data_IF_556837101093
#
_entry.id   IF_556837101093
#
_cell.length_a   1.000
_cell.length_b   1.000
_cell.length_c   1.000
_cell.angle_alpha   90.00
_cell.angle_beta   90.00
_cell.angle_gamma   90.00
#
_symmetry.space_group_name_H-M   'P 1'
#
loop_
_entity.id
_entity.type
_entity.pdbx_description
1 polymer ?
#
# COMPACT_ATOMS: atom_id res chain seq x y z
N UNK A 1 -6.50 -0.29 2.31
CA UNK A 1 -5.58 0.66 2.99
C UNK A 1 -5.63 1.24 4.09
N UNK A 2 -6.08 2.17 4.08
CA UNK A 2 -5.78 2.75 5.30
C UNK A 2 -5.42 2.02 6.76
N UNK A 3 -6.82 1.86 6.97
CA UNK A 3 -6.91 1.09 8.67
C UNK A 3 -5.91 -0.51 8.31
N UNK A 4 -5.39 -1.25 7.35
CA UNK A 4 -4.63 -1.86 7.33
C UNK A 4 -3.40 -1.23 7.26
N UNK A 5 -2.75 -0.30 7.03
CA UNK A 5 -1.52 0.57 7.24
C UNK A 5 -1.17 0.78 8.11
N UNK A 6 -2.20 1.22 9.42
CA UNK A 6 -2.26 2.05 10.73
C UNK A 6 -2.05 0.31 11.60
N UNK A 7 -3.05 -0.63 10.83
CA UNK A 7 -2.44 -1.84 11.68
C UNK A 7 -1.32 -2.91 11.69
N UNK A 8 -0.64 -2.57 10.65
CA UNK A 8 0.84 -2.83 10.29
C UNK A 8 2.14 -2.51 11.35
N UNK A 9 1.26 -1.08 11.62
CA UNK A 9 2.71 0.17 11.93
C UNK A 9 2.74 0.04 13.13
N UNK A 10 0.84 -0.51 13.72
CA UNK A 10 1.04 -0.53 15.31
C UNK A 10 0.96 -2.32 15.77
N UNK A 11 0.89 -3.42 14.61
CA UNK A 11 1.81 -4.55 15.15
C UNK A 11 3.03 -4.37 14.90
N UNK A 12 3.67 -3.24 14.47
CA UNK A 12 5.25 -3.46 14.08
C UNK A 12 5.96 -2.82 15.61
N UNK A 13 5.15 -1.51 16.10
CA UNK A 13 5.29 -1.19 17.23
C UNK A 13 5.33 -2.26 18.61
N UNK A 14 4.30 -2.97 18.22
CA UNK A 14 4.11 -3.71 19.39
C UNK A 14 5.13 -4.97 19.89
N UNK A 15 5.64 -5.43 18.56
CA UNK A 15 6.65 -6.80 18.08
C UNK A 15 7.67 -5.97 18.40
N UNK A 16 8.48 -4.64 18.18
CA UNK A 16 9.61 -4.38 18.46
C UNK A 16 10.15 -2.74 19.86
N UNK A 17 8.69 -2.73 20.22
CA UNK A 17 8.82 -1.62 21.48
C UNK A 17 9.31 -0.40 20.68
N UNK A 18 9.04 -0.12 19.37
CA UNK A 18 9.00 1.05 18.73
C UNK A 18 7.96 2.05 18.84
N UNK A 19 7.86 3.09 18.63
CA UNK A 19 6.15 4.08 18.57
C UNK A 19 6.87 5.27 16.88
N UNK A 20 6.37 4.09 15.83
CA UNK A 20 6.86 4.73 14.57
C UNK A 20 5.05 5.24 14.70
N UNK A 21 5.19 6.13 13.85
CA UNK A 21 3.51 7.37 13.70
C UNK A 21 3.18 7.12 12.29
N UNK A 22 1.97 7.42 12.22
CA UNK A 22 1.13 7.51 11.34
C UNK A 22 0.51 8.50 10.93
N UNK A 23 0.43 9.57 10.03
CA UNK A 23 0.20 10.73 9.64
C UNK A 23 -1.14 10.40 8.95
N UNK A 24 -2.02 11.29 8.53
CA UNK A 24 -3.39 11.30 7.54
C UNK A 24 -4.21 10.10 7.54
N UNK A 25 -3.93 9.42 8.82
CA UNK A 25 -5.27 8.56 8.63
C UNK A 25 -5.69 8.42 10.69
N UNK A 26 -6.69 8.71 11.13
CA UNK A 26 -7.33 8.03 12.32
C UNK A 26 -7.73 6.58 11.68
N UNK A 27 -7.53 5.51 12.51
CA UNK A 27 -8.72 4.39 12.33
C UNK A 27 -10.15 4.78 13.31
N UNK A 28 -9.65 5.30 14.33
CA UNK A 28 -10.80 5.48 15.59
C UNK A 28 -11.72 6.11 15.06
N UNK A 29 -11.55 6.95 14.65
CA UNK A 29 -12.93 8.40 13.97
C UNK A 29 -12.65 8.39 12.56
N UNK A 30 -12.22 7.01 11.67
CA UNK A 30 -12.64 7.21 10.27
C UNK A 30 -12.05 8.40 9.58
N UNK A 31 -11.07 9.65 10.35
CA UNK A 31 -11.33 10.72 9.76
C UNK A 31 -9.56 10.75 8.83
N UNK A 32 -9.26 11.33 8.05
CA UNK A 32 -7.71 11.39 7.43
C UNK A 32 -7.60 12.47 6.52
N UNK A 33 -6.76 12.42 5.53
CA UNK A 33 -6.12 13.95 4.46
C UNK A 33 -6.29 12.94 3.31
N UNK A 34 -7.42 13.67 2.70
CA UNK A 34 -7.59 12.88 1.42
C UNK A 34 -7.82 14.28 0.19
N UNK A 35 -6.80 14.16 -1.04
CA UNK A 35 -6.98 15.33 -2.18
C UNK A 35 -8.06 15.63 -2.86
N UNK A 36 -9.42 15.00 -2.24
CA UNK A 36 -10.60 14.85 -3.03
C UNK A 36 -10.42 14.80 -4.66
N UNK A 37 -9.42 14.49 -5.35
CA UNK A 37 -9.36 14.45 -6.30
C UNK A 37 -8.08 13.04 -6.98
N UNK A 38 -8.18 12.81 -8.26
CA UNK A 38 -7.44 12.00 -8.74
C UNK A 38 -6.41 12.11 -9.86
N UNK A 39 -6.51 13.10 -10.27
CA UNK A 39 -5.82 14.28 -11.81
C UNK A 39 -5.07 15.11 -11.12
N UNK A 40 -5.28 15.96 -10.34
CA UNK A 40 -4.14 16.91 -10.07
C UNK A 40 -3.46 16.61 -9.01
N UNK A 41 -2.33 16.51 -9.63
CA UNK A 41 -0.72 16.04 -9.01
C UNK A 41 -0.22 17.57 -8.33
N UNK A 42 -0.65 18.51 -8.30
CA UNK A 42 -0.69 19.44 -7.37
C UNK A 42 -0.92 19.57 -6.16
N UNK A 43 -2.03 18.62 -5.94
CA UNK A 43 -2.87 18.50 -4.65
C UNK A 43 -1.68 17.15 -3.75
N UNK A 44 -1.42 16.51 -4.42
CA UNK A 44 -0.81 15.27 -3.96
C UNK A 44 0.33 16.08 -3.61
N UNK A 45 1.22 16.33 -4.38
CA UNK A 45 2.23 17.63 -3.86
C UNK A 45 2.52 18.35 -2.83
N UNK A 46 1.27 19.10 -2.31
CA UNK A 46 1.19 19.73 -1.53
C UNK A 46 0.56 19.27 -0.47
N UNK A 47 -0.01 18.15 -0.77
CA UNK A 47 -0.23 17.14 0.61
C UNK A 47 0.90 16.28 1.53
N UNK A 48 2.08 16.15 0.16
CA UNK A 48 3.22 15.37 0.63
C UNK A 48 4.37 15.98 1.35
N UNK A 49 4.44 17.61 0.72
CA UNK A 49 5.27 18.62 1.52
C UNK A 49 4.67 19.03 3.24
N UNK A 50 3.22 19.00 3.44
CA UNK A 50 2.95 18.87 4.56
C UNK A 50 3.46 17.86 5.60
N UNK A 51 3.27 16.50 5.14
CA UNK A 51 3.50 15.75 5.88
C UNK A 51 4.94 15.43 5.86
N UNK A 52 6.19 15.43 5.30
CA UNK A 52 7.35 16.04 5.16
C UNK A 52 7.77 16.63 6.15
N UNK A 53 7.01 18.06 6.27
CA UNK A 53 7.56 19.13 7.13
C UNK A 53 6.75 18.76 8.69
N UNK A 54 5.99 18.06 8.91
CA UNK A 54 5.29 16.89 9.72
C UNK A 54 6.79 15.94 10.12
N UNK A 55 8.05 15.80 9.47
CA UNK A 55 8.90 14.47 9.90
C UNK A 55 8.58 13.11 9.28
N UNK A 56 7.32 12.90 8.18
CA UNK A 56 7.23 11.99 7.57
C UNK A 56 8.57 11.28 6.83
N UNK A 57 9.22 10.22 6.76
CA UNK A 57 9.99 9.86 6.38
C UNK A 57 9.84 8.69 5.25
N UNK A 58 8.17 8.10 5.09
CA UNK A 58 7.62 7.17 4.26
C UNK A 58 6.30 7.35 3.75
N UNK A 59 6.29 7.69 2.62
CA UNK A 59 4.89 8.28 2.27
C UNK A 59 4.18 7.23 1.19
N UNK A 60 3.01 6.92 1.73
CA UNK A 60 2.27 5.75 1.22
C UNK A 60 0.87 6.66 0.36
N UNK A 61 1.06 6.99 -1.04
CA UNK A 61 0.11 8.08 -1.52
C UNK A 61 -0.74 7.01 -2.16
N UNK A 62 -2.09 6.63 -1.75
CA UNK A 62 -3.43 6.56 -1.96
C UNK A 62 -4.45 6.86 -3.11
N UNK A 63 -3.44 7.12 -4.38
CA UNK A 63 -4.61 8.22 -4.78
C UNK A 63 -4.08 8.60 -6.46
N UNK A 64 -3.81 7.11 -6.64
CA UNK A 64 -3.89 7.03 -8.42
C UNK A 64 -3.01 7.69 -8.68
N UNK A 65 -2.83 8.52 -10.28
CA UNK A 65 -2.14 9.57 -10.74
C UNK A 65 -1.63 11.18 -9.40
N UNK A 66 -2.67 11.47 -8.53
CA UNK A 66 -2.49 12.30 -8.06
C UNK A 66 -0.82 11.67 -7.03
N UNK A 67 -1.11 10.71 -6.59
CA UNK A 67 0.13 10.00 -6.24
C UNK A 67 1.54 10.46 -6.54
N UNK A 68 1.78 10.73 -8.16
CA UNK A 68 3.00 10.96 -8.98
C UNK A 68 3.11 12.05 -8.02
N UNK A 69 2.61 13.21 -7.72
CA UNK A 69 2.86 14.74 -7.51
C UNK A 69 3.53 14.18 -5.93
N UNK A 70 2.77 13.46 -4.89
CA UNK A 70 3.72 13.23 -3.86
C UNK A 70 4.98 12.15 -3.89
N UNK A 71 5.20 11.00 -5.00
CA UNK A 71 6.39 11.05 -5.20
C UNK A 71 7.25 12.19 -5.99
N UNK A 72 7.12 13.22 -6.41
CA UNK A 72 7.62 14.61 -6.70
C UNK A 72 8.57 15.41 -5.63
N UNK A 73 7.49 15.20 -4.62
CA UNK A 73 7.68 16.43 -3.15
C UNK A 73 8.81 14.94 -2.92
N UNK A 74 8.62 14.10 -2.54
CA UNK A 74 9.51 13.21 -1.72
C UNK A 74 10.82 12.87 -2.42
N UNK A 75 10.91 12.93 -3.47
CA UNK A 75 12.49 12.78 -4.68
C UNK A 75 13.05 14.33 -4.36
N UNK A 76 12.63 15.35 -4.34
CA UNK A 76 13.03 16.57 -4.05
C UNK A 76 13.19 16.89 -2.93
N UNK A 77 12.60 16.03 -1.96
CA UNK A 77 12.85 15.90 -0.54
C UNK A 77 14.74 15.18 -0.44
N UNK A 78 14.80 14.02 -1.02
CA UNK A 78 15.83 13.42 -0.93
C UNK A 78 16.17 12.64 0.04
N UNK A 79 15.36 12.56 1.54
CA UNK A 79 14.95 11.85 2.17
C UNK A 79 13.87 10.49 2.58
N UNK A 80 12.88 11.23 2.02
CA UNK A 80 11.59 10.35 1.68
C UNK A 80 11.20 9.04 0.58
N UNK A 81 11.05 8.26 1.27
CA UNK A 81 10.44 7.25 0.53
C UNK A 81 9.25 7.08 0.30
N UNK A 82 8.72 5.95 -1.06
CA UNK A 82 7.33 5.95 -1.29
C UNK A 82 7.15 4.22 -1.31
N UNK A 83 5.71 4.16 -1.02
CA UNK A 83 5.07 3.06 -0.97
C UNK A 83 4.03 2.99 -1.99
N UNK A 84 4.73 2.22 -3.11
CA UNK A 84 3.28 2.82 -4.24
C UNK A 84 1.87 1.76 -3.87
N UNK A 85 1.37 2.04 -4.76
CA UNK A 85 -0.49 1.36 -5.11
C UNK A 85 -0.63 0.50 -6.11
N UNK A 86 -1.07 -0.30 -6.27
CA UNK A 86 -1.66 -0.93 -7.55
C UNK A 86 -1.30 -1.57 -8.30
N UNK A 87 0.21 -1.27 -8.69
CA UNK A 87 0.86 -1.88 -9.35
C UNK A 87 2.57 -1.55 -8.95
N UNK A 88 3.78 -2.31 -9.65
CA UNK A 88 5.05 -1.94 -8.60
C UNK A 88 5.37 -0.63 -9.65
N UNK A 89 5.69 0.54 -8.37
CA UNK A 89 5.99 1.22 -9.09
C UNK A 89 7.49 1.75 -9.39
N UNK A 90 8.07 0.62 -9.04
CA UNK A 90 9.28 0.61 -9.20
C UNK A 90 9.36 0.25 -10.60
N UNK A 91 9.01 -0.43 -11.16
CA UNK A 91 8.92 -0.89 -11.91
C UNK A 91 7.70 0.05 -13.63
N UNK A 92 6.71 0.74 -12.69
CA UNK A 92 5.88 1.24 -13.23
C UNK A 92 6.34 2.72 -13.83
N UNK A 93 7.09 3.24 -12.86
CA UNK A 93 7.24 4.90 -12.75
C UNK A 93 8.82 4.74 -12.62
N UNK A 94 9.66 4.56 -13.40
CA UNK A 94 11.05 4.43 -13.61
C UNK A 94 11.94 5.50 -12.74
N UNK A 95 11.38 6.84 -13.41
CA UNK A 95 11.50 8.26 -12.80
C UNK A 95 12.17 8.20 -11.55
N UNK A 96 10.72 7.34 -10.43
CA UNK A 96 10.95 7.32 -8.83
C UNK A 96 11.33 6.13 -8.44
N UNK A 97 11.80 4.88 -9.57
CA UNK A 97 12.31 4.10 -8.56
C UNK A 97 13.04 4.12 -7.90
N UNK A 98 14.45 5.17 -7.91
CA UNK A 98 14.86 5.41 -6.64
C UNK A 98 14.94 5.56 -5.39
N UNK A 99 13.24 6.17 -5.23
CA UNK A 99 12.82 6.05 -3.71
C UNK A 99 11.32 5.12 -3.76
N UNK A 100 11.14 4.48 -4.58
CA UNK A 100 10.29 3.22 -4.12
C UNK A 100 10.65 2.13 -3.05
N UNK A 101 10.38 2.00 -2.14
CA UNK A 101 10.98 1.57 -1.05
C UNK A 101 10.39 -0.07 -1.40
N UNK A 102 8.68 -0.10 -1.69
CA UNK A 102 7.85 -1.57 -2.09
C UNK A 102 6.76 -0.75 -3.07
N UNK A 103 6.02 -1.73 -3.39
CA UNK A 103 3.86 -1.07 -3.71
C UNK A 103 3.34 -2.59 -2.88
N UNK A 104 1.86 -1.63 -2.72
CA UNK A 104 1.40 -2.51 -2.45
C UNK A 104 0.30 -3.30 -3.44
N UNK A 105 0.67 -3.95 -3.80
CA UNK A 105 -0.30 -4.20 -5.32
C UNK A 105 -1.50 -4.77 -5.25
N UNK A 106 -1.76 -4.69 -6.52
CA UNK A 106 -3.66 -4.92 -6.60
C UNK A 106 -3.20 -6.17 -7.91
N UNK A 107 -3.63 -7.24 -7.41
CA UNK A 107 -3.68 -8.11 -8.64
C UNK A 107 -4.53 -7.76 -9.55
N UNK A 108 -5.11 -7.02 -9.95
CA UNK A 108 -6.61 -6.58 -11.14
C UNK A 108 -6.46 -7.08 -11.93
N UNK A 109 -5.21 -7.87 -12.81
CA UNK A 109 -4.82 -8.11 -13.95
C UNK A 109 -5.53 -9.76 -13.95
N UNK A 110 -5.18 -10.66 -12.89
CA UNK A 110 -5.50 -11.57 -12.34
C UNK A 110 -7.12 -11.99 -12.23
N UNK A 111 -7.80 -10.72 -11.49
CA UNK A 111 -9.16 -10.45 -11.27
C UNK A 111 -9.72 -10.45 -12.50
N UNK A 112 -9.64 -9.75 -13.48
CA UNK A 112 -9.57 -9.06 -14.91
C UNK A 112 -9.76 -10.95 -16.06
N UNK A 113 -8.80 -11.27 -15.75
CA UNK A 113 -8.33 -12.76 -16.60
C UNK A 113 -9.88 -13.58 -16.21
N UNK A 114 -9.82 -14.07 -14.84
CA UNK A 114 -10.44 -14.55 -14.08
C UNK A 114 -12.04 -14.58 -14.38
N UNK A 115 -12.73 -13.18 -14.38
CA UNK A 115 -13.87 -13.36 -14.91
C UNK A 115 -14.00 -13.09 -16.59
N UNK A 116 -13.14 -12.81 -16.90
CA UNK A 116 -12.98 -13.22 -18.64
C UNK A 116 -13.52 -14.48 -18.78
N UNK A 117 -12.23 -15.32 -18.31
CA UNK A 117 -12.44 -16.87 -18.18
C UNK A 117 -13.45 -17.41 -17.73
N UNK A 118 -14.08 -17.27 -16.66
CA UNK A 118 -15.50 -17.72 -16.26
C UNK A 118 -17.04 -17.22 -17.22
N UNK A 119 -16.52 -15.93 -18.08
CA UNK A 119 -17.51 -15.57 -18.88
C UNK A 119 -17.61 -16.76 -19.86
N UNK A 120 -16.25 -16.81 -20.48
CA UNK A 120 -16.45 -17.67 -21.78
C UNK A 120 -16.23 -18.83 -21.54
N UNK A 121 -16.29 -19.56 -20.78
CA UNK A 121 -16.36 -21.08 -20.23
C UNK A 121 -18.06 -21.21 -19.32
N UNK A 122 -18.82 -20.36 -19.81
CA UNK A 122 -20.43 -19.98 -19.07
C UNK A 122 -20.75 -20.31 -17.92
N UNK A 123 -18.98 -20.33 -17.16
CA UNK A 123 -19.38 -19.67 -15.51
C UNK A 123 -19.16 -19.15 -14.75
N UNK A 124 -20.10 -17.50 -15.63
CA UNK A 124 -19.45 -16.61 -14.98
C UNK A 124 -20.72 -16.16 -13.74
N UNK A 125 -20.55 -15.55 -12.65
CA UNK A 125 -21.43 -15.07 -11.76
C UNK A 125 -21.33 -14.08 -11.80
N UNK A 126 -22.32 -13.08 -10.78
CA UNK A 126 -22.34 -11.77 -10.57
C UNK A 126 -21.73 -11.89 -8.93
N UNK A 127 -21.17 -12.45 -8.66
CA UNK A 127 -20.73 -12.51 -7.22
C UNK A 127 -19.05 -11.81 -7.39
N UNK A 128 -19.19 -10.49 -6.23
CA UNK A 128 -17.96 -9.98 -6.16
C UNK A 128 -16.25 -10.96 -6.03
N UNK A 129 -15.63 -10.67 -6.91
CA UNK A 129 -14.48 -11.28 -6.71
C UNK A 129 -13.30 -10.18 -5.29
N UNK A 130 -13.65 -11.22 -4.36
CA UNK A 130 -12.91 -9.79 -2.95
C UNK A 130 -11.30 -10.89 -3.48
N UNK A 131 -10.55 -10.13 -4.43
CA UNK A 131 -8.69 -10.17 -3.61
C UNK A 131 -8.42 -9.90 -2.35
N UNK A 132 -7.40 -11.07 -1.76
CA UNK A 132 -7.36 -11.69 -0.38
C UNK A 132 -5.05 -12.06 -0.80
N UNK A 133 -5.12 -11.81 0.45
CA UNK A 133 -3.00 -12.67 0.08
C UNK A 133 -3.48 -13.80 0.32
N UNK A 134 -4.31 -14.90 0.53
CA UNK A 134 -4.86 -16.17 0.26
C UNK A 134 -4.73 -16.84 -1.00
N UNK A 135 -5.99 -16.05 -1.81
CA UNK A 135 -5.79 -16.30 -3.74
C UNK A 135 -4.77 -15.52 -4.40
N UNK A 136 -3.91 -14.86 -4.01
CA UNK A 136 -3.36 -13.71 -5.14
C UNK A 136 -3.68 -13.06 -5.38
N UNK A 137 -4.67 -12.14 -4.64
CA UNK A 137 -5.38 -11.07 -5.57
C UNK A 137 -5.03 -9.51 -4.94
N UNK A 138 -4.21 -9.66 -3.97
CA UNK A 138 -3.20 -8.61 -3.39
C UNK A 138 -1.70 -9.05 -2.68
N UNK A 139 -0.88 -8.58 -2.82
CA UNK A 139 0.64 -8.57 -2.88
C UNK A 139 0.81 -7.61 -2.54
N UNK A 140 2.90 -7.67 -2.21
CA UNK A 140 3.60 -6.31 -1.98
C UNK A 140 5.05 -7.06 -2.95
N UNK A 141 5.09 -6.12 -3.40
CA UNK A 141 6.46 -5.91 -4.61
C UNK A 141 7.39 -6.30 -3.73
N UNK A 142 8.80 -6.65 -4.96
CA UNK A 142 9.99 -6.50 -4.36
C UNK A 142 10.20 -5.35 -3.55
N UNK A 143 11.35 -5.06 -2.52
CA UNK A 143 12.14 -4.09 -1.94
C UNK A 143 13.33 -3.54 -3.12
N UNK A 144 13.12 -4.40 -4.34
CA UNK A 144 14.26 -4.02 -5.05
C UNK A 144 15.87 -3.18 -4.67
N UNK A 145 16.05 -1.65 -5.22
CA UNK A 145 17.66 -1.43 -4.65
C UNK A 145 17.53 -1.30 -3.13
N UNK A 146 16.49 -1.38 -2.68
CA UNK A 146 16.33 -1.16 -0.80
C UNK A 146 16.90 -2.84 -0.08
N UNK A 147 16.69 -3.42 -1.23
CA UNK A 147 16.26 -5.01 -0.13
C UNK A 147 17.72 -5.53 0.62
N UNK A 148 18.76 -5.22 0.21
CA UNK A 148 20.03 -5.15 1.24
C UNK A 148 19.70 -4.01 2.30
N UNK A 149 18.88 -2.92 2.42
CA UNK A 149 18.89 -2.54 3.49
C UNK A 149 17.66 -2.58 4.71
N UNK A 150 16.78 -3.57 3.90
CA UNK A 150 15.54 -4.02 5.02
C UNK A 150 16.28 -5.38 5.53
N UNK A 151 16.05 -5.22 7.01
CA UNK A 151 16.48 -5.98 8.15
C UNK A 151 15.51 -7.90 7.48
N UNK A 152 16.64 -8.58 7.65
CA UNK A 152 16.42 -10.13 7.41
C UNK A 152 15.14 -10.60 7.98
N UNK A 153 15.44 -9.84 9.43
CA UNK A 153 14.01 -9.89 10.73
C UNK A 153 12.68 -9.44 10.61
N UNK A 154 12.72 -8.42 9.68
CA UNK A 154 11.61 -7.82 9.38
C UNK A 154 11.40 -8.47 8.08
N UNK A 155 11.96 -8.86 6.88
CA UNK A 155 11.46 -9.84 5.88
C UNK A 155 10.74 -11.48 6.18
N UNK A 156 11.28 -11.58 7.34
CA UNK A 156 10.99 -12.80 8.09
C UNK A 156 9.41 -12.66 8.85
N UNK A 157 9.11 -11.43 9.81
CA UNK A 157 8.19 -10.71 10.05
C UNK A 157 6.94 -10.59 8.86
N UNK A 158 7.47 -9.97 8.00
CA UNK A 158 6.42 -9.86 6.98
C UNK A 158 5.63 -11.03 6.25
N UNK A 159 6.34 -12.42 5.77
CA UNK A 159 6.49 -13.63 5.62
C UNK A 159 5.30 -14.27 6.78
N UNK A 160 6.05 -14.22 7.98
CA UNK A 160 5.26 -14.69 9.11
C UNK A 160 3.69 -14.09 9.29
N UNK A 161 3.52 -12.57 9.69
CA UNK A 161 2.32 -12.09 9.02
C UNK A 161 0.85 -12.21 8.01
N UNK A 162 1.78 -12.47 6.85
CA UNK A 162 1.75 -13.17 5.54
C UNK A 162 0.91 -14.50 5.65
N UNK A 163 1.31 -15.33 6.18
CA UNK A 163 0.96 -16.60 5.95
C UNK A 163 -0.23 -16.87 7.67
N UNK A 164 -0.04 -15.81 8.31
CA UNK A 164 -1.17 -15.81 9.74
C UNK A 164 -2.29 -15.23 8.81
N UNK A 165 -2.29 -14.40 8.61
CA UNK A 165 -3.73 -13.15 7.06
C UNK A 165 -3.98 -14.75 6.52
N UNK A 166 -3.30 -14.98 5.71
CA UNK A 166 -3.64 -16.53 4.84
C UNK A 166 -4.97 -17.60 5.30
N UNK A 167 -3.99 -17.91 6.66
CA UNK A 167 -4.77 -19.04 6.99
C UNK A 167 -6.02 -18.44 8.02
N UNK A 168 -5.75 -17.28 8.35
CA UNK A 168 -7.23 -16.40 8.94
C UNK A 168 -6.61 -17.08 10.50
N UNK A 169 -5.89 -17.03 11.03
CA UNK A 169 -5.15 -17.06 12.17
C UNK A 169 -4.75 -15.48 12.95
N UNK A 170 -4.69 -14.75 12.01
CA UNK A 170 -5.05 -12.93 11.83
C UNK A 170 -5.97 -12.53 11.24
N UNK A 171 -7.00 -11.78 11.35
CA UNK A 171 -7.76 -11.40 10.83
C UNK A 171 -7.80 -10.03 10.68
N UNK A 172 -7.57 -9.43 9.52
CA UNK A 172 -7.95 -7.92 9.27
C UNK A 172 -9.01 -7.68 9.15
N UNK A 173 -9.45 -6.43 9.82
CA UNK A 173 -10.88 -5.89 9.92
C UNK A 173 -11.07 -4.38 9.51
N UNK A 174 -12.08 -3.35 9.04
CA UNK A 174 -11.82 -2.16 8.43
C UNK A 174 -13.57 -2.41 8.09
N UNK A 175 -13.73 -0.67 8.47
CA UNK A 175 -15.02 -1.12 8.66
C UNK A 175 -15.55 -0.75 6.97
N UNK A 176 -14.76 -0.29 6.07
CA UNK A 176 -14.45 0.13 4.61
C UNK A 176 -14.22 -1.58 3.86
N UNK A 177 -13.95 -2.54 4.75
CA UNK A 177 -13.64 -3.79 4.07
C UNK A 177 -14.87 -4.27 3.00
N UNK A 178 -15.06 -4.84 2.07
CA UNK A 178 -16.41 -4.42 0.74
C UNK A 178 -16.33 -5.98 2.03
N UNK A 179 -18.01 -6.16 1.53
CA UNK A 179 -18.85 -7.48 2.50
C UNK A 179 -19.50 -8.03 1.01
#
# INVERSE_FOLDING_TARGET
FMDGFVDGVDAYNKAKGTSVQVLGWDKATQNGSFTQDFDNQTLGKEQAQQFISQGADIIMPVAGPVGLGAAAAAKADGNTLIIGVDSDWYEANPDYSSIVLTSVMKEIGAAVEQAITDSVSGNFTPEPYVGTLANGGVSIAPFHDFDSQVPNDIKQDLVTLTEKIKSGELTIESQAAPK
#
